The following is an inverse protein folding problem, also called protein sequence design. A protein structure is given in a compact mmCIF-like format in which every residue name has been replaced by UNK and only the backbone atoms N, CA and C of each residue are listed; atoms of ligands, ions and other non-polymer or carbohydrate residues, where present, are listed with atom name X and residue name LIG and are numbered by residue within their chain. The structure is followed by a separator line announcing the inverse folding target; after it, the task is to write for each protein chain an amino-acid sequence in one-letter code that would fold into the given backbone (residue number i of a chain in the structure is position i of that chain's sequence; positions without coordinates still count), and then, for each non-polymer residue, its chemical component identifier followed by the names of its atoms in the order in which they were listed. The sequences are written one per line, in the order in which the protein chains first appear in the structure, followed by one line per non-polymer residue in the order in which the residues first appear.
data_IF_285731272220
#
_entry.id   IF_285731272220
#
_cell.length_a   1.000
_cell.length_b   1.000
_cell.length_c   1.000
_cell.angle_alpha   90.00
_cell.angle_beta   90.00
_cell.angle_gamma   90.00
#
_symmetry.space_group_name_H-M   'P 1'
#
loop_
_entity.id
_entity.type
_entity.pdbx_description
1 polymer ?
#
# COMPACT_ATOMS: atom_id res chain seq x y z
N UNK A 1 10.32 8.76 9.32
CA UNK A 1 10.70 9.48 10.09
C UNK A 1 11.39 8.68 11.27
N UNK A 2 12.51 8.20 11.55
CA UNK A 2 13.17 7.13 12.56
C UNK A 2 13.11 7.53 13.72
N UNK A 3 13.69 9.14 14.31
CA UNK A 3 13.65 9.47 15.67
C UNK A 3 12.18 9.21 16.13
N UNK A 4 11.22 9.95 15.27
CA UNK A 4 10.33 10.28 16.07
C UNK A 4 9.67 8.50 16.37
N UNK A 5 9.60 7.98 15.61
CA UNK A 5 9.14 6.76 16.38
C UNK A 5 9.81 5.72 17.40
N UNK A 6 11.74 5.60 17.39
CA UNK A 6 12.46 5.60 18.21
C UNK A 6 12.01 6.12 19.26
N UNK A 7 11.82 7.58 19.76
CA UNK A 7 11.18 7.77 20.92
C UNK A 7 10.12 7.50 21.69
N UNK A 8 8.91 7.30 20.40
CA UNK A 8 7.86 7.16 20.78
C UNK A 8 7.23 5.42 21.37
N UNK A 9 8.19 4.39 20.61
CA UNK A 9 8.43 3.25 20.93
C UNK A 9 9.30 3.00 22.53
N UNK A 10 10.46 3.67 22.50
CA UNK A 10 11.35 3.64 23.76
C UNK A 10 10.14 4.19 24.79
N UNK A 11 9.57 5.14 24.71
CA UNK A 11 8.37 5.88 25.90
C UNK A 11 7.61 4.49 26.33
N UNK A 12 7.52 3.80 25.55
CA UNK A 12 6.86 2.48 25.92
C UNK A 12 7.68 0.94 26.13
N UNK A 13 8.97 1.44 26.09
CA UNK A 13 10.12 0.23 26.78
C UNK A 13 10.21 -0.65 25.71
N UNK A 14 9.86 -0.26 24.62
CA UNK A 14 10.31 -1.29 23.37
C UNK A 14 11.53 -0.43 22.72
N UNK A 15 12.98 -1.23 22.22
CA UNK A 15 13.78 -0.81 21.64
C UNK A 15 13.57 -1.14 20.11
N UNK A 16 13.90 0.05 19.30
CA UNK A 16 13.62 -0.17 17.93
C UNK A 16 15.24 -0.33 17.29
N UNK A 17 15.21 -1.60 16.29
CA UNK A 17 16.63 -1.73 15.30
C UNK A 17 17.11 -0.26 14.65
N UNK A 18 18.50 -0.70 14.69
CA UNK A 18 18.59 0.88 13.83
C UNK A 18 17.99 0.96 12.35
N UNK A 19 17.84 2.27 11.95
CA UNK A 19 16.73 2.76 10.42
C UNK A 19 17.13 1.80 9.07
N UNK A 20 16.02 1.54 8.79
CA UNK A 20 16.15 0.05 7.70
C UNK A 20 16.11 -1.37 8.11
N UNK A 21 16.01 -1.67 9.36
CA UNK A 21 16.30 -2.81 9.72
C UNK A 21 14.82 -3.02 10.71
N UNK A 22 14.33 -2.28 10.59
CA UNK A 22 12.80 -2.30 10.55
C UNK A 22 11.68 -2.06 9.84
N UNK A 23 10.54 -2.51 9.36
CA UNK A 23 9.46 -1.63 8.81
C UNK A 23 8.08 -1.61 9.98
N UNK A 24 6.98 -0.61 9.38
CA UNK A 24 6.51 -0.10 9.86
C UNK A 24 4.78 -0.04 8.95
N UNK A 25 3.95 -1.15 9.43
CA UNK A 25 3.06 -1.24 8.80
C UNK A 25 1.51 -0.42 10.12
N UNK A 26 0.83 0.60 9.02
CA UNK A 26 -0.22 1.39 9.47
C UNK A 26 -1.54 0.69 8.81
N UNK A 27 -1.96 0.55 9.89
CA UNK A 27 -3.57 -0.21 9.78
C UNK A 27 -4.64 0.66 10.00
N UNK A 28 -5.74 0.66 8.92
CA UNK A 28 -6.92 0.96 9.64
C UNK A 28 -7.83 -0.46 9.63
N UNK A 29 -8.47 -0.38 11.29
CA UNK A 29 -8.79 -1.21 11.75
C UNK A 29 -10.41 -1.23 12.36
N UNK A 30 -11.12 -1.82 12.37
CA UNK A 30 -12.60 -1.93 12.97
C UNK A 30 -12.44 -1.18 14.55
N UNK A 31 -13.62 -0.47 15.01
CA UNK A 31 -14.06 0.21 16.19
C UNK A 31 -13.75 -1.08 17.28
N UNK A 32 -14.49 -2.33 16.76
CA UNK A 32 -14.67 -2.94 17.74
C UNK A 32 -13.73 -4.00 18.10
N UNK A 33 -13.27 -3.77 19.83
CA UNK A 33 -12.09 -4.20 20.33
C UNK A 33 -11.65 -5.13 20.21
N UNK A 34 -12.92 -6.16 19.78
CA UNK A 34 -12.66 -8.17 20.07
C UNK A 34 -11.88 -8.33 18.13
N UNK A 35 -12.90 -7.60 17.36
CA UNK A 35 -12.21 -7.63 15.83
C UNK A 35 -10.51 -6.85 15.78
N UNK A 36 -10.51 -5.65 16.66
CA UNK A 36 -9.37 -5.63 16.39
C UNK A 36 -8.05 -6.37 16.85
N UNK A 37 -8.10 -7.17 18.43
CA UNK A 37 -7.46 -8.09 19.18
C UNK A 37 -7.17 -9.16 17.86
N UNK A 38 -8.38 -9.88 17.45
CA UNK A 38 -7.98 -10.90 16.32
C UNK A 38 -7.26 -10.43 15.26
N UNK A 39 -7.48 -9.24 14.63
CA UNK A 39 -6.43 -8.88 13.38
C UNK A 39 -5.03 -8.91 13.86
N UNK A 40 -4.66 -8.02 15.07
CA UNK A 40 -3.45 -7.96 16.13
C UNK A 40 -2.73 -9.73 15.71
N UNK A 41 -3.82 -10.82 16.40
CA UNK A 41 -3.49 -11.91 16.67
C UNK A 41 -2.66 -12.56 14.96
N UNK A 42 -3.51 -12.05 14.11
CA UNK A 42 -3.79 -12.68 12.38
C UNK A 42 -2.30 -12.23 12.12
N UNK A 43 -1.79 -10.37 12.54
CA UNK A 43 -0.83 -10.66 12.34
C UNK A 43 0.91 -10.61 12.83
N UNK A 44 0.14 -10.89 14.10
CA UNK A 44 2.01 -11.86 14.99
C UNK A 44 1.89 -12.84 14.56
N UNK A 45 0.80 -13.99 14.17
CA UNK A 45 1.01 -15.07 13.52
C UNK A 45 1.77 -15.16 12.50
N UNK A 46 1.37 -14.29 11.36
CA UNK A 46 1.01 -14.12 9.92
C UNK A 46 2.78 -13.75 9.56
N UNK A 47 3.63 -12.87 10.59
CA UNK A 47 5.05 -12.64 10.77
C UNK A 47 5.49 -13.65 11.38
N UNK A 48 5.07 -14.23 12.11
CA UNK A 48 5.99 -15.38 13.05
C UNK A 48 6.01 -16.30 11.60
N UNK A 49 5.02 -16.69 10.83
CA UNK A 49 4.92 -17.87 9.80
C UNK A 49 6.08 -17.19 8.76
N UNK A 50 5.83 -15.92 8.60
CA UNK A 50 6.95 -15.34 7.47
C UNK A 50 8.57 -15.02 8.11
N UNK A 51 8.55 -15.89 9.53
CA UNK A 51 9.89 -15.91 9.89
C UNK A 51 10.76 -14.47 10.14
N UNK A 52 9.72 -13.07 9.98
CA UNK A 52 9.85 -11.61 10.73
C UNK A 52 9.62 -11.38 12.15
N UNK A 53 9.97 -10.90 12.70
CA UNK A 53 10.06 -10.44 14.14
C UNK A 53 9.04 -9.48 13.98
N UNK A 54 8.15 -10.02 15.00
CA UNK A 54 7.33 -8.44 15.62
C UNK A 54 7.84 -7.97 16.50
N UNK A 55 8.06 -6.36 16.37
CA UNK A 55 8.63 -5.91 17.58
C UNK A 55 7.45 -5.33 18.83
N UNK A 56 6.56 -4.93 17.69
CA UNK A 56 5.26 -4.72 19.01
C UNK A 56 4.42 -3.35 17.95
N UNK A 57 3.40 -3.05 18.59
CA UNK A 57 2.28 -2.28 17.72
C UNK A 57 1.93 -0.87 18.81
N UNK A 58 1.48 -0.08 18.16
CA UNK A 58 1.38 1.56 18.30
C UNK A 58 0.17 2.15 18.06
N UNK A 59 -0.64 2.71 19.26
CA UNK A 59 -1.98 3.45 18.73
C UNK A 59 -0.95 4.74 18.26
N UNK A 60 -2.08 4.96 16.76
CA UNK A 60 -1.78 6.22 16.39
C UNK A 60 -2.70 7.67 16.62
N UNK A 61 -2.30 8.54 17.58
CA UNK A 61 -2.76 9.11 18.26
C UNK A 61 -3.52 10.26 17.28
N UNK A 62 -4.86 10.36 16.98
CA UNK A 62 -5.72 11.14 16.18
C UNK A 62 -6.29 12.01 17.21
N UNK A 63 -7.16 13.34 16.28
CA UNK A 63 -8.38 13.84 16.85
C UNK A 63 -9.19 13.99 15.80
N UNK A 64 -10.34 13.76 16.44
CA UNK A 64 -11.41 13.65 15.60
C UNK A 64 -12.69 14.85 15.31
N UNK A 65 -11.92 15.89 16.24
CA UNK A 65 -12.94 16.95 16.70
C UNK A 65 -13.51 17.51 15.59
N UNK A 66 -12.76 18.06 14.42
CA UNK A 66 -12.92 19.11 13.28
C UNK A 66 -13.24 18.08 12.00
N UNK A 67 -13.97 16.59 12.41
CA UNK A 67 -14.81 15.69 11.21
C UNK A 67 -15.84 15.92 11.52
N UNK A 68 -16.94 15.89 10.61
CA UNK A 68 -18.34 15.95 10.70
C UNK A 68 -18.74 15.03 11.77
N UNK A 69 -19.69 15.24 12.25
CA UNK A 69 -20.34 13.79 13.68
C UNK A 69 -21.70 13.65 13.17
N UNK A 70 -21.76 13.60 12.12
CA UNK A 70 -22.86 12.50 10.79
C UNK A 70 -22.39 10.99 11.71
N UNK A 71 -23.45 10.19 11.96
CA UNK A 71 -23.36 9.10 12.63
C UNK A 71 -22.57 8.03 11.49
N UNK A 72 -22.94 7.96 10.12
CA UNK A 72 -22.24 7.15 9.24
C UNK A 72 -20.87 7.72 8.92
N UNK A 73 -20.07 9.23 9.47
CA UNK A 73 -19.09 9.19 8.69
C UNK A 73 -18.09 8.72 10.21
N UNK A 74 -18.73 9.01 11.53
CA UNK A 74 -18.48 8.90 12.70
C UNK A 74 -18.21 7.19 12.48
N UNK A 75 -19.15 6.58 12.53
CA UNK A 75 -18.96 4.94 12.11
C UNK A 75 -18.22 4.28 11.03
N UNK A 76 -17.72 5.19 10.00
CA UNK A 76 -16.50 4.78 8.78
C UNK A 76 -15.31 5.13 8.98
N UNK A 77 -15.30 5.57 10.68
CA UNK A 77 -13.76 6.44 11.17
C UNK A 77 -12.99 5.05 11.90
N UNK A 78 -11.72 4.81 10.89
CA UNK A 78 -11.54 3.05 11.14
C UNK A 78 -10.61 3.69 12.90
N UNK A 79 -10.01 2.66 13.65
CA UNK A 79 -8.99 2.58 14.50
C UNK A 79 -7.76 2.22 13.81
N UNK A 80 -6.58 3.44 14.24
CA UNK A 80 -5.08 3.86 13.73
C UNK A 80 -4.35 2.95 14.60
N UNK A 81 -3.87 1.58 13.50
CA UNK A 81 -3.10 1.11 14.30
C UNK A 81 -1.26 0.95 13.70
N UNK A 82 -0.69 1.15 14.67
CA UNK A 82 0.96 1.00 13.48
C UNK A 82 1.30 -0.30 14.20
N UNK A 83 1.79 -1.25 13.69
CA UNK A 83 2.88 -2.49 13.67
C UNK A 83 4.16 -2.24 13.43
N UNK A 84 5.34 -2.71 14.04
CA UNK A 84 6.41 -2.58 13.73
C UNK A 84 6.98 -4.25 13.64
N UNK A 85 8.08 -4.31 12.53
CA UNK A 85 8.05 -5.89 12.33
C UNK A 85 9.67 -5.38 11.87
N UNK A 86 10.38 -6.14 12.16
CA UNK A 86 11.77 -6.63 12.52
C UNK A 86 12.21 -6.90 11.27
N UNK A 87 14.03 -6.58 10.91
CA UNK A 87 14.48 -7.21 9.49
C UNK A 87 15.54 -8.44 10.29
N UNK A 88 15.44 -9.28 9.84
CA UNK A 88 16.68 -10.74 10.06
C UNK A 88 17.45 -10.90 9.62
N UNK A 89 18.58 -11.23 10.13
CA UNK A 89 20.30 -11.34 9.33
C UNK A 89 19.98 -12.14 7.82
N UNK A 90 19.24 -13.11 7.92
CA UNK A 90 19.25 -13.45 6.44
C UNK A 90 18.80 -13.24 5.30
N UNK A 91 17.92 -11.55 5.87
CA UNK A 91 17.40 -10.62 4.58
C UNK A 91 18.87 -9.72 4.28
N UNK A 92 19.63 -10.31 3.12
CA UNK A 92 20.60 -9.34 2.68
C UNK A 92 20.69 -7.74 2.42
N UNK A 93 19.56 -7.14 1.95
CA UNK A 93 20.01 -6.03 1.10
C UNK A 93 18.24 -5.82 1.81
N UNK A 94 17.60 -3.97 1.20
CA UNK A 94 16.68 -3.28 1.52
C UNK A 94 15.56 -3.55 0.31
N UNK A 95 15.66 -3.70 -0.59
CA UNK A 95 15.02 -5.20 -1.48
C UNK A 95 14.43 -5.76 -1.46
N UNK A 96 15.09 -6.87 -0.74
CA UNK A 96 14.54 -8.03 -0.45
C UNK A 96 13.44 -7.84 0.80
N UNK A 97 14.29 -7.08 1.73
CA UNK A 97 13.31 -6.57 3.33
C UNK A 97 11.82 -5.79 2.48
N UNK A 98 11.89 -4.89 1.86
CA UNK A 98 10.41 -4.34 0.88
C UNK A 98 9.62 -5.63 0.81
N UNK A 99 9.95 -6.34 -0.37
CA UNK A 99 9.82 -7.54 -1.10
C UNK A 99 9.20 -8.77 -0.01
N UNK A 100 9.51 -9.01 1.23
CA UNK A 100 9.22 -9.47 2.62
C UNK A 100 8.10 -8.81 3.19
N UNK A 101 7.97 -7.31 3.06
CA UNK A 101 7.30 -6.52 3.64
C UNK A 101 5.49 -6.98 3.01
N UNK A 102 6.01 -6.47 1.72
CA UNK A 102 5.00 -6.84 0.61
C UNK A 102 4.58 -7.60 0.85
N UNK A 103 5.12 -9.40 0.74
CA UNK A 103 4.34 -10.62 0.82
C UNK A 103 3.63 -10.56 2.32
N UNK A 104 4.18 -10.21 3.56
CA UNK A 104 4.13 -10.36 4.80
C UNK A 104 2.17 -9.64 4.39
N UNK A 105 2.20 -8.32 3.77
CA UNK A 105 1.16 -7.65 4.01
C UNK A 105 -0.28 -8.69 3.06
N UNK A 106 0.38 -9.20 2.01
CA UNK A 106 -0.49 -9.79 1.28
C UNK A 106 -0.54 -11.30 2.29
N UNK A 107 -0.47 -11.79 2.27
CA UNK A 107 -0.31 -13.17 3.75
C UNK A 107 -1.73 -12.68 4.33
N UNK A 108 -1.12 -11.29 5.39
CA UNK A 108 -1.92 -10.85 6.32
C UNK A 108 -3.58 -10.86 5.80
N UNK A 109 -3.27 -9.96 4.76
CA UNK A 109 -4.90 -9.29 3.89
C UNK A 109 -5.63 -10.67 3.45
N UNK A 110 -5.03 -11.75 2.84
CA UNK A 110 -5.70 -12.98 2.08
C UNK A 110 -6.28 -13.54 3.78
N UNK A 111 -5.50 -13.83 4.88
CA UNK A 111 -6.09 -15.01 5.71
C UNK A 111 -7.41 -13.97 6.61
N UNK A 112 -6.87 -12.45 6.85
CA UNK A 112 -8.49 -11.52 7.01
C UNK A 112 -9.65 -11.95 6.24
N UNK A 113 -9.24 -12.10 5.16
CA UNK A 113 -10.89 -12.16 3.87
C UNK A 113 -10.92 -13.88 4.24
N UNK A 114 -10.03 -14.28 4.23
CA UNK A 114 -10.40 -16.40 4.15
C UNK A 114 -10.77 -16.38 5.66
N UNK A 115 -10.74 -15.70 6.64
CA UNK A 115 -11.31 -15.91 7.93
C UNK A 115 -12.67 -15.44 7.86
N UNK A 116 -13.35 -14.20 7.17
CA UNK A 116 -14.27 -13.47 7.21
C UNK A 116 -15.22 -13.79 5.84
N UNK A 117 -15.45 -15.24 5.63
CA UNK A 117 -15.93 -15.47 4.32
C UNK A 117 -15.55 -14.55 2.84
N UNK A 118 -14.34 -14.17 2.52
CA UNK A 118 -14.07 -13.04 2.05
C UNK A 118 -14.70 -11.24 2.21
N UNK A 119 -15.83 -11.54 3.25
CA UNK A 119 -16.13 -9.89 3.59
C UNK A 119 -14.57 -8.60 3.61
N UNK A 120 -14.87 -7.70 3.57
CA UNK A 120 -14.26 -6.85 4.27
C UNK A 120 -14.73 -6.12 5.13
N UNK A 121 -13.72 -6.27 6.53
CA UNK A 121 -14.10 -6.07 8.20
C UNK A 121 -14.00 -4.72 8.66
N UNK A 122 -13.44 -4.07 7.13
CA UNK A 122 -12.64 -2.63 7.56
C UNK A 122 -11.23 -2.92 8.59
N UNK A 123 -10.60 -4.02 8.18
CA UNK A 123 -9.36 -4.10 8.39
C UNK A 123 -8.44 -3.77 6.92
N UNK A 124 -7.66 -2.76 6.52
CA UNK A 124 -7.08 -2.38 5.26
C UNK A 124 -5.76 -1.67 6.17
N UNK A 125 -4.35 -2.71 5.19
CA UNK A 125 -3.03 -1.66 5.27
C UNK A 125 -3.17 -1.00 4.23
N UNK A 126 -2.76 0.21 4.98
CA UNK A 126 -2.39 1.41 4.18
C UNK A 126 -1.13 1.65 3.01
N UNK A 127 -0.13 1.24 4.75
CA UNK A 127 1.18 0.85 3.69
C UNK A 127 2.00 0.29 5.04
N UNK A 128 2.66 -0.88 4.34
CA UNK A 128 4.21 -1.66 5.04
C UNK A 128 5.41 -1.57 4.94
N UNK A 129 6.21 -0.97 5.12
CA UNK A 129 7.43 -0.44 4.75
C UNK A 129 8.43 0.01 5.49
N UNK A 130 10.06 -0.49 5.20
CA UNK A 130 11.09 0.19 6.31
C UNK A 130 11.21 1.67 6.54
N UNK A 131 10.61 1.96 4.30
CA UNK A 131 10.93 3.43 3.58
C UNK A 131 9.66 4.54 3.45
N UNK A 132 8.40 3.77 3.58
CA UNK A 132 7.04 4.75 3.30
C UNK A 132 5.97 4.29 4.44
N UNK A 133 5.78 5.40 4.87
CA UNK A 133 4.62 5.41 5.36
C UNK A 133 3.53 6.51 5.06
N UNK A 134 2.49 6.13 5.25
CA UNK A 134 1.02 6.74 4.75
C UNK A 134 0.47 7.24 6.16
N UNK A 135 -0.13 8.42 5.68
CA UNK A 135 -1.19 9.23 6.93
C UNK A 135 -2.46 9.42 5.53
N UNK A 136 -3.38 9.12 6.03
CA UNK A 136 -4.88 9.54 5.22
C UNK A 136 -5.82 9.20 5.34
N UNK A 137 -7.03 10.06 5.01
CA UNK A 137 -7.97 9.40 5.52
C UNK A 137 -9.49 10.84 4.76
N UNK A 138 -10.33 10.89 5.38
CA UNK A 138 -11.74 11.46 4.90
C UNK A 138 -11.86 12.94 5.47
N UNK A 139 -11.21 13.80 5.42
CA UNK A 139 -10.82 15.05 6.00
C UNK A 139 -10.77 15.79 4.93
N UNK A 140 -11.17 17.54 5.05
CA UNK A 140 -10.23 18.63 4.13
C UNK A 140 -8.91 18.43 4.07
N UNK A 141 -7.94 18.67 3.13
CA UNK A 141 -6.88 18.37 3.20
C UNK A 141 -5.89 19.27 4.43
N UNK A 142 -6.48 20.71 4.62
CA UNK A 142 -6.34 21.66 5.95
C UNK A 142 -6.06 21.06 7.18
N UNK A 143 -7.06 19.66 6.67
CA UNK A 143 -7.53 19.22 8.37
C UNK A 143 -6.29 18.10 8.76
N UNK A 144 -5.77 17.69 8.34
CA UNK A 144 -4.72 16.26 7.93
C UNK A 144 -3.28 16.50 8.92
N UNK A 145 -3.25 17.75 9.51
CA UNK A 145 -2.21 17.83 10.82
C UNK A 145 -3.15 18.02 11.70
N UNK A 146 -4.58 18.91 11.49
CA UNK A 146 -5.21 18.37 12.71
C UNK A 146 -5.93 17.08 13.00
N UNK A 147 -6.12 15.91 12.44
CA UNK A 147 -6.16 14.91 13.05
C UNK A 147 -5.37 14.24 13.55
N UNK A 148 -3.78 14.02 12.42
CA UNK A 148 -3.02 13.15 12.89
C UNK A 148 -2.06 14.04 13.82
N UNK A 149 -1.64 13.71 15.14
CA UNK A 149 -0.99 14.43 15.88
C UNK A 149 0.21 14.09 15.57
N UNK A 150 0.65 12.94 15.07
CA UNK A 150 1.86 12.76 14.81
C UNK A 150 2.68 13.80 13.71
N UNK A 151 1.79 13.94 12.56
CA UNK A 151 2.27 15.23 11.76
C UNK A 151 2.62 16.30 12.24
N UNK A 152 2.37 16.96 13.26
CA UNK A 152 2.58 18.22 14.15
C UNK A 152 4.23 18.35 15.02
N UNK A 153 4.59 16.91 15.15
CA UNK A 153 5.99 16.38 15.78
C UNK A 153 7.16 16.99 14.50
N UNK A 154 7.77 17.37 15.34
CA UNK A 154 9.25 18.19 14.45
C UNK A 154 10.21 17.13 14.27
N UNK A 155 10.05 15.85 14.97
CA UNK A 155 10.63 15.21 14.40
C UNK A 155 10.24 14.10 13.73
N UNK A 156 9.29 14.44 13.14
CA UNK A 156 8.89 13.65 12.12
C UNK A 156 9.13 13.93 10.67
N UNK A 157 10.43 13.82 10.10
CA UNK A 157 11.04 14.56 9.16
C UNK A 157 11.17 13.37 8.18
N UNK A 158 10.86 13.77 6.72
CA UNK A 158 11.30 13.05 5.88
C UNK A 158 11.77 13.54 4.52
N UNK A 159 12.73 12.79 3.87
CA UNK A 159 13.20 13.91 2.52
C UNK A 159 12.09 14.25 1.08
N UNK A 160 11.41 13.28 1.29
CA UNK A 160 10.04 13.44 0.24
C UNK A 160 9.01 13.08 0.60
N UNK A 161 7.85 14.35 -0.21
CA UNK A 161 6.25 14.09 0.58
C UNK A 161 5.22 14.24 -0.50
N UNK A 162 4.59 13.31 -0.48
CA UNK A 162 3.59 13.03 -1.76
C UNK A 162 2.24 13.49 -0.77
N UNK A 163 1.78 14.26 -1.64
CA UNK A 163 0.79 15.03 -1.24
C UNK A 163 -0.83 14.63 -2.00
N UNK A 164 -2.13 14.24 -1.79
CA UNK A 164 -2.88 14.66 -2.80
C UNK A 164 -4.15 14.54 -2.10
N UNK A 165 -5.20 15.41 -2.80
CA UNK A 165 -6.91 15.56 -2.88
C UNK A 165 -7.74 15.26 -3.62
N UNK A 166 -8.69 14.13 -2.81
CA UNK A 166 -9.16 13.22 -3.88
C UNK A 166 -10.56 14.15 -3.96
N UNK A 167 -11.38 13.94 -5.44
CA UNK A 167 -12.80 14.57 -5.44
C UNK A 167 -13.70 13.21 -5.75
N UNK A 168 -14.51 12.69 -5.58
CA UNK A 168 -15.36 11.78 -5.20
C UNK A 168 -16.67 12.06 -5.99
N UNK A 169 -17.14 10.94 -6.77
CA UNK A 169 -18.73 11.26 -7.51
C UNK A 169 -19.52 10.11 -6.23
N UNK A 170 -18.75 9.57 -5.85
CA UNK A 170 -19.37 8.42 -4.49
C UNK A 170 -19.91 9.62 -3.40
N UNK A 171 -21.25 9.40 -2.66
CA UNK A 171 -21.68 10.30 -1.64
C UNK A 171 -21.48 9.22 -0.48
N UNK A 172 -20.76 7.86 -0.29
CA UNK A 172 -20.59 7.13 1.05
C UNK A 172 -19.20 7.35 1.16
N UNK A 173 -18.82 7.78 2.43
CA UNK A 173 -17.52 7.59 2.81
C UNK A 173 -16.63 6.69 3.19
N UNK A 174 -15.33 6.53 2.55
CA UNK A 174 -14.33 5.47 2.81
C UNK A 174 -13.14 5.82 2.84
N UNK A 175 -12.57 5.34 4.10
CA UNK A 175 -11.49 5.89 4.66
C UNK A 175 -10.34 5.08 3.47
N UNK A 176 -10.47 3.95 3.03
CA UNK A 176 -9.57 3.10 2.70
C UNK A 176 -8.76 3.64 0.75
N UNK A 177 -9.98 4.29 0.27
CA UNK A 177 -9.88 5.18 -0.99
C UNK A 177 -9.71 6.22 -1.15
N UNK A 178 -9.19 6.82 0.19
CA UNK A 178 -8.41 8.25 0.18
C UNK A 178 -6.95 7.79 -0.08
N UNK A 179 -6.40 8.92 -1.06
CA UNK A 179 -4.91 8.59 -1.21
C UNK A 179 -3.60 9.38 -0.41
N UNK A 180 -2.47 9.03 -0.35
CA UNK A 180 -1.82 8.07 -1.77
C UNK A 180 -2.19 6.70 -1.23
N UNK A 181 -1.70 6.19 -2.74
CA UNK A 181 -1.79 4.40 -2.02
C UNK A 181 -0.16 4.40 -2.15
N UNK A 182 0.05 3.34 -1.88
CA UNK A 182 1.51 2.68 -1.22
C UNK A 182 2.94 2.93 -2.96
N UNK A 183 2.61 3.11 -3.68
CA UNK A 183 3.57 3.66 -4.73
C UNK A 183 3.32 4.77 -5.29
N UNK A 184 1.47 5.20 -5.21
CA UNK A 184 1.26 6.47 -6.72
C UNK A 184 -0.03 7.27 -5.76
N UNK A 185 0.07 8.74 -5.89
CA UNK A 185 -0.82 9.38 -6.42
C UNK A 185 -1.43 9.50 -7.94
N UNK A 186 -2.65 9.14 -7.89
CA UNK A 186 -3.41 9.30 -9.66
C UNK A 186 -5.02 10.59 -9.26
N UNK A 187 -4.00 11.68 -10.48
CA UNK A 187 -4.91 12.37 -10.12
C UNK A 187 -6.24 11.49 -11.79
N UNK A 188 -7.12 11.20 -12.20
CA UNK A 188 -7.78 10.61 -13.19
C UNK A 188 -8.66 9.52 -12.86
N UNK A 189 -8.70 8.86 -13.87
CA UNK A 189 -9.79 7.71 -14.26
C UNK A 189 -9.19 6.59 -14.81
N UNK A 190 -8.86 5.25 -14.51
CA UNK A 190 -8.77 4.22 -15.24
C UNK A 190 -10.04 3.79 -15.75
N UNK A 191 -10.02 3.79 -17.26
CA UNK A 191 -11.38 3.18 -17.80
C UNK A 191 -11.24 1.94 -18.27
N UNK A 192 -10.02 1.50 -18.54
CA UNK A 192 -9.84 0.03 -18.87
C UNK A 192 -10.01 -1.02 -17.83
N UNK A 193 -9.77 -0.42 -16.18
CA UNK A 193 -9.82 -1.38 -14.91
C UNK A 193 -10.04 -2.32 -14.72
N UNK A 194 -11.63 -3.06 -15.31
CA UNK A 194 -12.14 -4.39 -14.72
C UNK A 194 -11.25 -5.16 -16.01
N UNK A 195 -11.26 -4.90 -17.39
CA UNK A 195 -10.39 -5.34 -18.64
C UNK A 195 -8.94 -5.81 -17.71
N UNK A 196 -8.28 -4.68 -16.80
CA UNK A 196 -7.15 -5.12 -16.52
C UNK A 196 -7.00 -5.86 -15.25
N UNK A 197 -7.62 -5.97 -14.28
CA UNK A 197 -7.97 -6.76 -13.53
C UNK A 197 -8.27 -8.44 -13.60
N UNK A 198 -8.82 -8.59 -15.16
CA UNK A 198 -9.19 -10.07 -15.34
C UNK A 198 -7.59 -10.64 -15.70
N UNK A 199 -7.07 -9.66 -17.05
CA UNK A 199 -5.81 -10.07 -17.27
C UNK A 199 -4.86 -10.22 -16.56
N UNK A 200 -4.89 -9.49 -15.13
CA UNK A 200 -4.09 -9.49 -14.45
C UNK A 200 -4.04 -10.96 -13.45
N UNK A 201 -5.33 -11.32 -13.42
CA UNK A 201 -5.72 -12.41 -12.59
C UNK A 201 -5.82 -13.84 -13.66
N UNK A 202 -6.09 -13.40 -14.80
CA UNK A 202 -5.33 -14.81 -15.79
C UNK A 202 -3.98 -15.05 -15.21
N UNK A 203 -3.21 -14.03 -15.24
CA UNK A 203 -1.37 -14.28 -15.56
C UNK A 203 -1.00 -14.74 -13.99
N UNK A 204 -1.99 -15.29 -13.10
CA UNK A 204 -2.07 -15.94 -11.92
C UNK A 204 -1.21 -17.36 -12.38
N UNK A 205 -1.84 -18.14 -13.20
CA UNK A 205 -1.72 -19.42 -13.37
C UNK A 205 -0.36 -19.55 -14.11
N UNK A 206 0.31 -18.77 -14.29
CA UNK A 206 1.66 -18.86 -15.39
C UNK A 206 2.70 -17.85 -14.99
N UNK A 207 2.29 -17.04 -13.83
CA UNK A 207 3.45 -16.16 -13.81
C UNK A 207 4.70 -16.91 -12.64
N UNK A 208 5.77 -16.37 -12.63
CA UNK A 208 7.30 -16.76 -12.10
C UNK A 208 8.00 -15.44 -11.87
N UNK A 209 8.59 -15.98 -10.64
CA UNK A 209 10.24 -14.43 -10.02
C UNK A 209 10.80 -15.52 -9.27
N UNK A 210 12.05 -15.38 -9.65
CA UNK A 210 13.48 -16.01 -8.88
C UNK A 210 12.99 -15.30 -7.34
N UNK A 211 12.84 -13.81 -7.97
CA UNK A 211 12.48 -13.20 -6.22
C UNK A 211 11.97 -13.94 -5.04
N UNK A 212 10.64 -14.04 -5.71
CA UNK A 212 9.72 -14.56 -4.59
C UNK A 212 9.48 -16.49 -4.47
N UNK A 213 9.76 -17.22 -5.93
CA UNK A 213 9.96 -18.76 -5.65
C UNK A 213 8.33 -19.24 -5.83
N UNK A 214 8.32 -20.02 -4.81
CA UNK A 214 6.97 -20.52 -3.85
C UNK A 214 6.46 -19.99 -3.25
N UNK A 215 6.83 -18.91 -3.33
CA UNK A 215 6.17 -17.73 -2.71
C UNK A 215 4.98 -16.74 -3.00
N UNK A 216 5.43 -16.64 -4.61
CA UNK A 216 4.32 -16.13 -5.42
C UNK A 216 3.23 -16.51 -5.36
N UNK A 217 2.51 -17.31 -5.26
CA UNK A 217 1.59 -18.06 -5.15
C UNK A 217 0.79 -17.65 -3.70
N UNK A 218 1.02 -16.80 -2.98
CA UNK A 218 1.01 -16.02 -1.40
C UNK A 218 0.08 -14.99 -1.96
N UNK A 219 0.68 -14.31 -2.96
CA UNK A 219 0.57 -12.88 -3.10
C UNK A 219 -1.23 -12.51 -4.04
N UNK A 220 -1.72 -13.99 -4.17
CA UNK A 220 -2.85 -13.50 -4.87
C UNK A 220 -4.03 -13.63 -4.04
N UNK A 221 -5.51 -12.70 -4.42
CA UNK A 221 -4.72 -12.05 -5.47
C UNK A 221 -4.76 -10.22 -5.30
N UNK A 222 -3.71 -10.00 -6.67
CA UNK A 222 -3.24 -9.37 -6.50
C UNK A 222 -4.51 -8.01 -6.08
N UNK A 223 -5.15 -8.27 -6.44
CA UNK A 223 -6.48 -6.71 -6.31
C UNK A 223 -7.38 -7.56 -5.94
N UNK A 224 -8.25 -7.05 -4.57
CA UNK A 224 -9.41 -7.74 -4.39
C UNK A 224 -10.65 -7.09 -4.59
N UNK A 225 -11.98 -7.78 -5.30
CA UNK A 225 -12.96 -6.95 -5.72
C UNK A 225 -13.75 -6.14 -4.90
N UNK A 226 -13.86 -5.02 -5.75
CA UNK A 226 -14.30 -3.43 -4.91
C UNK A 226 -13.43 -2.54 -4.83
N UNK A 227 -12.52 -2.90 -4.91
CA UNK A 227 -11.23 -1.64 -4.78
C UNK A 227 -11.06 -0.92 -6.24
N UNK A 228 -10.95 0.51 -5.88
CA UNK A 228 -10.96 1.77 -6.85
C UNK A 228 -9.66 1.29 -7.60
N UNK A 229 -10.12 2.27 -9.22
CA UNK A 229 -9.13 1.86 -10.58
C UNK A 229 -7.91 2.30 -9.66
N UNK A 230 -7.69 3.01 -9.08
CA UNK A 230 -6.07 3.64 -8.74
C UNK A 230 -5.61 2.44 -7.59
N UNK A 231 -6.56 2.05 -6.58
CA UNK A 231 -6.08 0.60 -6.15
C UNK A 231 -5.12 -0.05 -6.96
N UNK A 232 -6.28 -0.84 -7.63
CA UNK A 232 -5.65 -1.73 -8.60
C UNK A 232 -4.55 -1.77 -9.55
N UNK A 233 -4.33 -0.55 -10.07
CA UNK A 233 -3.28 -0.03 -10.26
C UNK A 233 -2.08 -0.05 -9.46
N UNK A 234 -2.39 0.73 -8.72
CA UNK A 234 -1.71 0.50 -7.03
C UNK A 234 -0.99 -0.55 -6.99
N UNK A 235 -1.71 -1.67 -6.83
CA UNK A 235 -0.94 -3.19 -6.26
C UNK A 235 -0.16 -3.58 -7.83
N UNK A 236 -0.95 -3.46 -8.70
CA UNK A 236 -0.81 -4.22 -10.42
C UNK A 236 1.13 -3.17 -10.40
N UNK A 237 1.94 -2.12 -9.70
CA UNK A 237 2.87 -1.23 -10.41
C UNK A 237 3.56 -2.31 -9.09
N UNK A 238 3.11 -2.01 -7.71
CA UNK A 238 3.68 -2.74 -6.75
C UNK A 238 4.02 -3.92 -6.35
N UNK A 239 3.41 -4.85 -7.09
CA UNK A 239 3.77 -6.49 -8.10
C UNK A 239 4.62 -6.29 -8.75
N UNK A 240 4.82 -5.67 -9.70
CA UNK A 240 5.59 -5.00 -10.50
C UNK A 240 7.04 -4.82 -10.22
N UNK A 241 7.08 -3.80 -9.21
CA UNK A 241 8.24 -3.41 -8.73
C UNK A 241 9.26 -4.08 -8.07
N UNK A 242 7.89 -4.93 -6.70
CA UNK A 242 8.65 -5.75 -6.05
C UNK A 242 8.67 -7.07 -6.57
N UNK A 243 8.31 -7.42 -7.77
CA UNK A 243 8.87 -8.19 -8.96
C UNK A 243 10.38 -8.40 -9.81
N UNK A 244 11.00 -7.44 -9.29
CA UNK A 244 11.93 -6.98 -9.88
C UNK A 244 12.27 -5.76 -11.19
N UNK A 245 11.03 -5.32 -11.34
CA UNK A 245 11.19 -4.31 -12.36
C UNK A 245 11.65 -3.27 -12.20
N UNK A 246 12.30 -1.93 -12.54
CA UNK A 246 12.55 -0.77 -11.99
C UNK A 246 11.02 -0.17 -11.96
N UNK A 247 10.85 1.12 -11.36
CA UNK A 247 9.67 1.56 -10.80
C UNK A 247 9.24 2.09 -12.09
N UNK A 248 10.46 3.22 -13.26
CA UNK A 248 10.20 3.23 -14.26
C UNK A 248 9.42 2.74 -15.43
N UNK A 249 10.34 1.51 -15.38
CA UNK A 249 10.50 -0.07 -16.57
C UNK A 249 8.33 -0.20 -16.29
N UNK A 250 8.11 -0.37 -14.92
CA UNK A 250 6.54 -0.91 -14.89
C UNK A 250 5.40 0.36 -15.21
N UNK A 251 5.90 1.55 -14.87
CA UNK A 251 5.15 2.42 -14.95
C UNK A 251 5.42 2.63 -16.60
N UNK A 252 6.04 1.96 -17.28
CA UNK A 252 6.22 2.39 -18.71
C UNK A 252 5.50 1.04 -19.49
N UNK A 253 5.33 0.19 -18.77
CA UNK A 253 4.23 -0.83 -18.78
C UNK A 253 3.17 -0.76 -18.83
N UNK A 254 2.44 -0.38 -17.73
CA UNK A 254 0.85 -0.09 -17.41
C UNK A 254 0.76 1.11 -18.10
N UNK A 255 1.44 2.16 -18.44
CA UNK A 255 0.80 3.54 -18.31
C UNK A 255 1.54 3.95 -20.00
N UNK A 256 2.15 3.13 -21.26
CA UNK A 256 2.76 3.27 -21.99
C UNK A 256 2.58 4.41 -22.88
N UNK A 257 3.33 5.52 -23.68
CA UNK A 257 2.97 6.34 -24.51
C UNK A 257 2.50 6.02 -25.72
N UNK A 258 1.76 6.57 -26.56
CA UNK A 258 1.32 6.40 -27.77
C UNK A 258 2.53 6.03 -28.50
N UNK A 259 3.01 4.76 -28.85
CA UNK A 259 4.41 4.72 -30.00
C UNK A 259 3.95 4.14 -31.32
N UNK A 260 2.65 3.92 -31.87
CA UNK A 260 2.24 3.25 -32.64
C UNK A 260 2.02 4.66 -33.99
N UNK A 261 2.71 4.04 -34.75
CA UNK A 261 2.87 5.58 -35.84
C UNK A 261 3.37 6.90 -35.25
N UNK A 262 4.04 6.63 -34.38
CA UNK A 262 4.48 8.30 -33.80
C UNK A 262 5.87 8.23 -34.42
N UNK A 263 6.19 8.99 -35.53
CA UNK A 263 7.58 9.33 -36.51
C UNK A 263 8.25 10.11 -35.64
N UNK A 264 7.95 10.55 -34.50
CA UNK A 264 9.32 11.43 -33.72
C UNK A 264 10.03 10.24 -32.59
N UNK A 265 9.23 9.55 -32.25
CA UNK A 265 10.04 8.66 -31.47
C UNK A 265 10.95 7.56 -31.84
N UNK A 266 12.33 7.81 -31.26
CA UNK A 266 13.09 7.31 -32.03
C UNK A 266 12.69 5.46 -31.79
N UNK A 267 13.89 4.55 -32.29
CA UNK A 267 14.17 2.92 -32.70
C UNK A 267 13.68 2.20 -31.28
N UNK A 268 14.54 2.62 -30.65
CA UNK A 268 14.88 1.90 -29.22
C UNK A 268 13.56 2.19 -28.60
N UNK A 269 13.60 3.42 -28.42
CA UNK A 269 11.87 3.80 -27.34
C UNK A 269 10.36 3.02 -28.01
N UNK A 270 10.42 2.83 -29.26
CA UNK A 270 9.62 2.39 -30.58
C UNK A 270 9.47 0.46 -29.76
N UNK A 271 10.61 0.12 -30.13
CA UNK A 271 11.08 -1.46 -29.73
C UNK A 271 10.95 -2.16 -28.48
N UNK A 272 11.03 -0.64 -27.58
CA UNK A 272 11.06 -1.07 -25.88
C UNK A 272 9.16 -1.16 -25.70
N UNK A 273 8.53 -0.17 -26.02
CA UNK A 273 6.87 -0.01 -26.18
C UNK A 273 6.40 -1.80 -26.88
N UNK A 274 7.09 -1.86 -28.15
CA UNK A 274 6.37 -2.97 -29.39
C UNK A 274 6.67 -3.87 -28.42
N UNK A 275 7.82 -3.98 -27.95
CA UNK A 275 8.07 -5.45 -26.66
C UNK A 275 6.83 -5.51 -25.87
N UNK A 276 7.01 -4.58 -25.01
CA UNK A 276 5.92 -4.62 -24.10
C UNK A 276 4.26 -4.77 -24.07
N UNK A 277 4.07 -4.13 -25.06
CA UNK A 277 2.65 -4.29 -25.57
C UNK A 277 2.02 -5.97 -26.09
N UNK A 278 2.95 -6.47 -25.90
CA UNK A 278 2.54 -7.99 -25.34
C UNK A 278 2.74 -8.82 -24.47
N UNK A 279 2.61 -7.95 -23.42
CA UNK A 279 3.04 -8.73 -22.03
C UNK A 279 2.39 -7.97 -21.21
N UNK A 280 1.72 -6.66 -21.39
CA UNK A 280 0.83 -5.97 -20.42
C UNK A 280 0.03 -5.18 -21.32
N UNK A 281 -1.62 -5.07 -21.33
CA UNK A 281 -2.26 -4.51 -21.80
C UNK A 281 -1.98 -3.31 -21.21
N UNK A 282 -2.53 -1.84 -21.85
CA UNK A 282 -2.59 -0.65 -21.02
C UNK A 282 -3.65 -0.36 -19.91
N UNK A 283 -3.12 0.38 -19.16
CA UNK A 283 -4.28 0.97 -18.05
C UNK A 283 -4.82 2.05 -18.31
N UNK A 284 -5.06 2.15 -19.59
CA UNK A 284 -6.05 3.45 -19.85
C UNK A 284 -6.67 3.99 -19.33
N UNK A 285 -7.22 5.60 -19.52
CA UNK A 285 -7.58 6.44 -19.49
C UNK A 285 -6.88 8.04 -18.80
N UNK A 286 -7.74 8.81 -18.41
CA UNK A 286 -7.10 10.81 -18.29
C UNK A 286 -6.12 9.91 -16.63
N UNK A 287 -5.03 10.11 -16.73
CA UNK A 287 -4.14 9.82 -15.38
C UNK A 287 -3.05 10.99 -15.68
N UNK A 288 -2.91 11.97 -14.51
CA UNK A 288 -1.90 12.40 -13.90
C UNK A 288 -1.69 11.60 -12.24
N UNK A 289 -0.34 11.24 -12.81
CA UNK A 289 0.51 9.99 -11.82
C UNK A 289 1.56 10.45 -11.37
N UNK A 290 1.45 10.62 -10.31
CA UNK A 290 3.03 10.58 -9.57
C UNK A 290 2.89 9.51 -8.26
N UNK A 291 4.68 9.58 -8.91
CA UNK A 291 4.97 7.82 -7.95
C UNK A 291 6.26 7.64 -7.41
N UNK A 292 6.86 6.97 -6.38
CA UNK A 292 7.84 6.92 -5.84
C UNK A 292 7.65 5.18 -5.40
N UNK A 293 9.15 5.17 -5.19
CA UNK A 293 9.42 3.58 -4.69
C UNK A 293 9.87 3.77 -3.01
#
# INVERSE_FOLDING_TARGET
PDAFFREEMAAKGVELPPAGQYGVGHWFMPQDAALRAHIEEIIAESAQSEGLPLIGFRDVPVDNSSLSKAPDIVASEPFHRQVFIGRTADIPDDEEYEARLYLLRKVISGRIYAENDNKDIGAYCVSLSARTIIYKGMFLAYQVGAYYKDLKDPRFETALILVHQRFSTNTFPSWKLAHPYRMVAHNGEINTVRGNNNWMAARQASVDSELFGNNISKLWPISYEGQSDTACFDNALEFLFQGGYSLTHAMMMLIPEAWAGNKLMDADRKAFHEYNAALMEPWDGPAAVVFTD
#
